data_IF_311890976175
#
_entry.id   IF_311890976175
#
_cell.length_a   1.000
_cell.length_b   1.000
_cell.length_c   1.000
_cell.angle_alpha   90.00
_cell.angle_beta   90.00
_cell.angle_gamma   90.00
#
_symmetry.space_group_name_H-M   'P 1'
#
loop_
_entity.id
_entity.type
_entity.pdbx_description
1 polymer ?
#
# COMPACT_ATOMS: atom_id res chain seq x y z
N UNK A 1 -25.01 -20.97 48.92
CA UNK A 1 -24.18 -20.34 50.76
C UNK A 1 -25.22 -19.02 49.94
N UNK A 2 -26.09 -18.99 51.66
CA UNK A 2 -27.58 -17.71 51.28
C UNK A 2 -26.83 -16.51 51.49
N UNK A 3 -27.65 -15.88 51.13
CA UNK A 3 -27.82 -14.11 51.48
C UNK A 3 -28.84 -14.27 52.73
N UNK A 4 -27.87 -12.88 53.09
CA UNK A 4 -29.09 -11.94 53.95
C UNK A 4 -29.70 -11.00 53.69
N UNK A 5 -30.67 -10.92 54.60
CA UNK A 5 -31.98 -10.08 54.16
C UNK A 5 -31.51 -8.17 54.54
N UNK A 6 -32.55 -7.09 53.99
CA UNK A 6 -32.35 -6.08 54.43
C UNK A 6 -33.11 -5.37 55.77
N UNK A 7 -32.59 -3.87 56.24
CA UNK A 7 -33.51 -3.57 57.30
C UNK A 7 -33.66 -2.05 56.82
N UNK A 8 -34.72 -1.75 56.66
CA UNK A 8 -35.62 -0.30 56.53
C UNK A 8 -35.43 0.22 57.75
N UNK A 9 -35.74 1.80 57.77
CA UNK A 9 -35.71 2.82 58.83
C UNK A 9 -36.98 2.90 59.58
N UNK A 10 -37.11 3.87 60.55
CA UNK A 10 -36.85 5.28 60.91
C UNK A 10 -36.98 5.39 62.46
N UNK A 11 -36.99 6.82 62.51
CA UNK A 11 -38.08 7.42 63.54
C UNK A 11 -36.73 9.27 63.76
N UNK A 12 -37.03 10.11 63.63
CA UNK A 12 -37.19 11.39 64.43
C UNK A 12 -38.31 11.71 64.90
N UNK A 13 -38.33 12.45 65.83
CA UNK A 13 -37.36 13.90 66.47
C UNK A 13 -37.97 13.72 68.30
N UNK A 14 -37.56 15.27 68.69
CA UNK A 14 -38.44 16.49 68.89
C UNK A 14 -37.60 17.71 69.12
N UNK A 15 -38.37 18.51 68.66
CA UNK A 15 -38.15 20.21 68.60
C UNK A 15 -37.84 21.22 70.03
N UNK A 16 -36.74 21.67 69.89
CA UNK A 16 -36.99 23.19 70.79
C UNK A 16 -36.99 23.54 72.17
N UNK A 17 -36.61 24.64 72.95
CA UNK A 17 -36.94 26.20 72.46
C UNK A 17 -36.11 27.29 72.47
N UNK A 18 -36.44 28.41 71.88
CA UNK A 18 -36.22 29.67 72.29
C UNK A 18 -34.86 30.33 73.17
N UNK A 19 -34.22 31.59 72.57
CA UNK A 19 -34.25 32.66 72.57
C UNK A 19 -33.08 33.16 73.54
N UNK A 20 -31.78 33.56 73.65
CA UNK A 20 -31.53 35.04 73.95
C UNK A 20 -30.25 35.57 73.36
N UNK A 21 -30.62 36.62 72.95
CA UNK A 21 -29.10 37.41 71.99
C UNK A 21 -27.98 37.85 72.85
N UNK A 22 -26.87 37.71 72.29
CA UNK A 22 -25.69 39.07 72.41
C UNK A 22 -24.99 39.16 71.17
N UNK A 23 -25.53 40.13 70.44
CA UNK A 23 -24.60 40.66 69.04
C UNK A 23 -23.41 40.96 69.26
N UNK A 24 -22.29 40.05 69.14
CA UNK A 24 -20.81 40.73 68.86
C UNK A 24 -20.39 40.95 67.33
N UNK A 25 -20.91 42.19 66.76
CA UNK A 25 -20.16 42.68 66.09
C UNK A 25 -18.45 42.75 65.83
N UNK A 26 -18.67 41.50 65.48
CA UNK A 26 -16.74 41.65 64.88
C UNK A 26 -16.75 42.30 63.90
N UNK A 27 -16.05 43.31 63.20
CA UNK A 27 -16.11 43.93 61.99
C UNK A 27 -14.63 42.69 61.22
N UNK A 28 -15.20 41.92 60.54
CA UNK A 28 -13.99 41.31 59.58
C UNK A 28 -15.22 41.05 58.32
N UNK A 29 -14.69 42.10 57.56
CA UNK A 29 -15.56 42.04 56.09
C UNK A 29 -15.73 43.02 55.22
N UNK A 30 -13.53 43.41 55.23
CA UNK A 30 -13.04 43.86 53.95
C UNK A 30 -12.14 43.38 53.13
N UNK A 31 -11.49 42.16 53.75
CA UNK A 31 -10.06 41.44 53.29
C UNK A 31 -10.45 40.41 52.23
N UNK A 32 -11.66 39.43 52.66
CA UNK A 32 -12.41 38.44 51.93
C UNK A 32 -12.70 39.04 50.75
N UNK A 33 -13.03 40.11 50.26
CA UNK A 33 -13.33 40.93 48.97
C UNK A 33 -12.23 40.92 47.85
N UNK A 34 -11.59 41.66 48.46
CA UNK A 34 -10.01 41.69 47.93
C UNK A 34 -9.38 40.45 47.30
N UNK A 35 -9.37 39.24 48.83
CA UNK A 35 -8.72 38.21 48.11
C UNK A 35 -9.10 36.92 47.06
N UNK A 36 -10.63 37.12 47.44
CA UNK A 36 -11.86 36.47 45.99
C UNK A 36 -11.45 37.43 44.40
N UNK A 37 -11.51 38.87 44.61
CA UNK A 37 -10.97 39.47 43.42
C UNK A 37 -9.96 39.09 43.02
N UNK A 38 -8.73 38.76 43.59
CA UNK A 38 -7.62 38.68 43.40
C UNK A 38 -7.43 37.42 42.62
N UNK A 39 -7.96 36.57 43.26
CA UNK A 39 -8.14 35.13 42.86
C UNK A 39 -8.62 35.27 41.28
N UNK A 40 -9.67 35.83 41.16
CA UNK A 40 -10.42 36.14 40.22
C UNK A 40 -9.84 36.60 38.86
N UNK A 41 -8.83 37.74 38.92
CA UNK A 41 -8.01 38.37 38.40
C UNK A 41 -6.69 36.93 37.79
N UNK A 42 -6.10 36.52 38.71
CA UNK A 42 -5.10 35.06 38.87
C UNK A 42 -5.98 34.33 37.66
N UNK A 43 -6.81 33.83 37.82
CA UNK A 43 -7.92 33.04 37.29
C UNK A 43 -7.52 33.17 35.69
N UNK A 44 -8.25 33.97 35.33
CA UNK A 44 -8.53 35.62 34.06
C UNK A 44 -7.22 35.21 33.62
N UNK A 45 -5.90 35.54 34.10
CA UNK A 45 -4.74 35.97 33.67
C UNK A 45 -4.13 34.32 33.48
N UNK A 46 -4.31 33.40 33.81
CA UNK A 46 -4.08 32.29 33.46
C UNK A 46 -4.44 31.55 32.94
N UNK A 47 -5.91 31.87 32.29
CA UNK A 47 -6.73 31.55 31.32
C UNK A 47 -6.47 32.08 30.08
N UNK A 48 -5.57 33.25 30.18
CA UNK A 48 -5.26 34.00 28.42
C UNK A 48 -3.53 33.80 28.31
N UNK A 49 -2.94 33.26 29.17
CA UNK A 49 -2.01 32.77 29.51
C UNK A 49 -2.11 31.46 28.82
N UNK A 50 -2.75 30.60 29.01
CA UNK A 50 -2.85 29.10 28.82
C UNK A 50 -3.53 29.33 27.15
N UNK A 51 -4.43 30.22 27.02
CA UNK A 51 -5.20 30.52 25.53
C UNK A 51 -3.81 30.97 24.38
N UNK A 52 -3.16 31.63 24.79
CA UNK A 52 -2.10 32.31 24.03
C UNK A 52 -1.06 31.43 23.95
N UNK A 53 -0.23 30.70 24.67
CA UNK A 53 0.33 29.19 24.80
C UNK A 53 -0.06 28.26 23.99
N UNK A 54 -1.72 28.02 23.95
CA UNK A 54 -2.09 26.81 22.82
C UNK A 54 -2.18 27.48 21.77
N UNK A 55 -2.08 28.78 21.26
CA UNK A 55 -2.66 29.45 20.24
C UNK A 55 -1.03 29.21 20.09
N UNK A 56 0.31 29.26 20.23
CA UNK A 56 1.36 29.38 20.27
C UNK A 56 1.75 28.15 19.85
N UNK A 57 1.88 26.91 20.35
CA UNK A 57 1.71 25.82 20.10
C UNK A 57 0.99 25.01 19.24
N UNK A 58 -0.15 24.99 19.55
CA UNK A 58 -1.33 24.26 18.69
C UNK A 58 -0.82 23.63 17.53
N UNK A 59 -0.59 24.55 16.72
CA UNK A 59 -0.09 24.16 14.93
C UNK A 59 1.35 23.39 15.10
N UNK A 60 2.17 23.61 15.94
CA UNK A 60 3.10 22.58 16.08
C UNK A 60 2.51 21.28 16.81
N UNK A 61 2.32 20.93 17.44
CA UNK A 61 1.73 20.15 18.33
C UNK A 61 0.54 19.15 17.32
N UNK A 62 -0.39 19.95 16.21
CA UNK A 62 -1.42 19.26 15.43
C UNK A 62 -0.57 18.77 14.16
N UNK A 63 0.69 19.20 13.41
CA UNK A 63 1.12 19.29 12.74
C UNK A 63 1.94 17.70 13.45
N UNK A 64 2.77 17.53 14.50
CA UNK A 64 2.88 16.30 15.08
C UNK A 64 2.02 15.42 14.99
N UNK A 65 0.73 15.73 15.69
CA UNK A 65 -0.07 14.39 15.75
C UNK A 65 -0.19 13.97 14.40
N UNK A 66 -0.37 14.31 13.62
CA UNK A 66 -0.88 14.64 12.22
C UNK A 66 0.57 13.16 11.43
N UNK A 67 1.50 13.74 11.97
CA UNK A 67 2.71 12.79 11.35
C UNK A 67 2.70 11.55 12.40
N UNK A 68 1.87 11.35 13.03
CA UNK A 68 1.83 10.19 14.10
C UNK A 68 0.50 9.34 13.87
N UNK A 69 -0.34 9.80 13.00
CA UNK A 69 -1.50 8.93 13.18
C UNK A 69 -1.19 7.35 12.25
N UNK A 70 -1.83 6.05 12.42
CA UNK A 70 -1.49 4.99 12.78
C UNK A 70 -2.01 5.15 11.15
N UNK A 71 -3.18 5.81 10.25
CA UNK A 71 -3.95 5.15 8.94
C UNK A 71 -4.40 5.89 8.15
N UNK A 72 -5.00 6.61 7.12
CA UNK A 72 -5.50 6.99 6.18
C UNK A 72 -6.68 7.64 7.17
N UNK A 73 -7.93 6.76 7.17
CA UNK A 73 -9.42 7.05 7.79
C UNK A 73 -8.90 7.69 9.22
N UNK A 74 -8.07 7.82 10.20
CA UNK A 74 -7.39 8.49 11.50
C UNK A 74 -7.05 9.71 10.73
N UNK A 75 -6.15 9.72 9.76
CA UNK A 75 -5.49 10.78 9.27
C UNK A 75 -6.87 11.93 8.78
N UNK A 76 -7.45 11.17 7.76
CA UNK A 76 -9.17 12.10 7.23
C UNK A 76 -9.70 12.92 8.38
N UNK A 77 -10.33 11.88 9.50
CA UNK A 77 -10.62 12.05 10.80
C UNK A 77 -10.18 12.94 11.47
N UNK A 78 -8.89 13.24 11.60
CA UNK A 78 -8.26 14.28 12.61
C UNK A 78 -8.13 15.66 11.90
N UNK A 79 -7.77 15.24 10.38
CA UNK A 79 -7.62 16.81 10.13
C UNK A 79 -8.98 17.69 9.96
N UNK A 80 -9.62 17.52 10.43
CA UNK A 80 -10.99 17.72 10.92
C UNK A 80 -11.44 18.31 11.86
N UNK A 81 -10.92 17.97 13.10
CA UNK A 81 -10.69 18.35 14.31
C UNK A 81 -11.09 19.76 14.64
N UNK A 82 -9.72 20.65 14.03
CA UNK A 82 -9.90 22.27 14.47
C UNK A 82 -9.32 22.87 13.42
N UNK A 83 -9.31 24.20 13.64
CA UNK A 83 -8.57 25.03 12.18
C UNK A 83 -6.73 24.83 12.38
N UNK A 84 -6.50 24.58 13.58
CA UNK A 84 -5.04 24.15 13.79
C UNK A 84 -4.60 22.97 12.67
N UNK A 85 -5.54 21.46 13.07
CA UNK A 85 -5.49 20.62 12.42
C UNK A 85 -5.48 20.95 11.12
N UNK A 86 -6.44 21.58 10.45
CA UNK A 86 -6.71 21.30 9.49
C UNK A 86 -5.62 22.75 8.22
N UNK A 87 -5.04 23.59 8.76
CA UNK A 87 -4.35 23.96 8.43
C UNK A 87 -2.50 23.45 8.24
N UNK A 88 -2.52 22.37 9.68
CA UNK A 88 -0.87 21.43 9.48
C UNK A 88 -1.46 20.83 8.53
N UNK A 89 -2.69 19.71 7.99
CA UNK A 89 -2.77 19.01 6.86
C UNK A 89 -2.49 19.81 5.54
N UNK A 90 -3.23 21.00 5.34
CA UNK A 90 -2.93 22.10 4.06
C UNK A 90 -1.84 22.28 4.20
N UNK A 91 -0.93 22.23 4.71
CA UNK A 91 0.75 22.83 4.52
C UNK A 91 1.26 21.76 3.84
N UNK A 92 0.96 20.31 3.98
CA UNK A 92 1.73 19.22 3.27
C UNK A 92 0.94 17.83 3.43
N UNK A 93 -0.56 17.49 2.47
CA UNK A 93 -1.30 16.87 2.53
C UNK A 93 -0.59 15.42 2.02
N UNK A 94 0.28 15.37 1.19
CA UNK A 94 0.78 14.38 0.53
C UNK A 94 2.06 13.69 1.87
N UNK A 95 3.10 14.56 2.17
CA UNK A 95 3.74 13.64 3.11
C UNK A 95 2.87 13.17 4.09
N UNK A 96 1.97 13.75 4.95
CA UNK A 96 0.65 13.26 5.59
C UNK A 96 0.22 12.03 5.26
N UNK A 97 -0.43 12.06 3.82
CA UNK A 97 -0.47 10.26 3.31
C UNK A 97 0.49 9.63 3.26
N UNK A 98 1.45 10.09 2.66
CA UNK A 98 2.79 8.93 2.22
C UNK A 98 2.88 7.95 3.62
N UNK A 99 3.28 9.04 4.55
CA UNK A 99 3.85 8.66 6.27
C UNK A 99 2.44 7.72 6.50
N UNK A 100 1.49 8.18 7.06
CA UNK A 100 -0.15 7.63 7.15
C UNK A 100 -0.40 5.67 6.13
N UNK A 101 -0.04 5.65 4.89
CA UNK A 101 0.08 5.11 4.44
C UNK A 101 1.52 3.72 4.91
N UNK A 102 2.67 4.72 4.82
CA UNK A 102 3.71 3.71 5.45
C UNK A 102 3.46 3.22 6.72
N UNK A 103 2.44 3.44 7.28
CA UNK A 103 2.31 2.92 8.65
C UNK A 103 1.47 1.72 8.86
N UNK A 104 0.55 1.88 7.44
CA UNK A 104 -1.09 1.30 8.18
C UNK A 104 -0.79 0.27 6.55
N UNK A 105 0.39 0.32 6.01
CA UNK A 105 0.69 -0.90 5.03
C UNK A 105 1.86 -1.06 4.69
N UNK A 106 3.03 -1.04 4.73
CA UNK A 106 4.06 -0.71 4.08
C UNK A 106 4.60 -1.12 2.89
N UNK A 107 3.95 -2.71 2.62
CA UNK A 107 3.99 -2.74 1.34
C UNK A 107 3.30 -1.98 0.23
N UNK A 108 2.45 -1.68 0.68
CA UNK A 108 1.62 -0.66 0.02
C UNK A 108 2.51 0.82 -0.57
N UNK A 109 2.60 1.33 0.41
CA UNK A 109 3.01 2.27 0.87
C UNK A 109 4.76 2.09 -0.47
N UNK A 110 5.53 0.78 -0.34
CA UNK A 110 6.43 0.76 -1.23
C UNK A 110 5.85 0.76 -2.87
N UNK A 111 4.54 0.15 -2.86
CA UNK A 111 4.36 -0.06 -4.12
C UNK A 111 4.14 1.74 -5.08
N UNK A 112 3.43 2.79 -4.19
CA UNK A 112 3.28 3.72 -5.02
C UNK A 112 4.72 4.51 -5.08
N UNK A 113 5.92 3.85 -3.66
CA UNK A 113 7.18 5.41 -3.80
C UNK A 113 7.75 4.36 -5.52
N UNK A 114 8.22 3.34 -5.57
CA UNK A 114 8.54 2.19 -6.62
C UNK A 114 8.27 3.17 -8.29
N UNK A 115 7.56 4.40 -8.48
CA UNK A 115 7.29 5.00 -9.33
C UNK A 115 5.80 4.63 -9.79
N UNK A 116 5.02 5.78 -9.71
CA UNK A 116 3.85 6.00 -10.53
C UNK A 116 3.39 5.25 -11.78
N UNK A 117 2.76 4.42 -12.52
CA UNK A 117 2.49 5.01 -13.91
C UNK A 117 2.06 6.21 -14.41
N UNK A 118 2.54 6.76 -15.09
CA UNK A 118 2.09 8.06 -15.69
C UNK A 118 0.77 8.00 -15.76
N UNK A 119 0.19 7.31 -16.90
CA UNK A 119 -1.21 6.79 -17.22
C UNK A 119 -2.51 6.80 -15.92
N UNK A 120 -3.46 7.32 -15.99
CA UNK A 120 -4.74 7.11 -15.01
C UNK A 120 -4.96 5.59 -14.55
N UNK A 121 -5.17 4.87 -13.74
CA UNK A 121 -5.63 3.43 -13.25
C UNK A 121 -6.73 3.24 -14.42
N UNK A 122 -7.18 2.14 -14.47
CA UNK A 122 -7.96 1.17 -15.39
C UNK A 122 -8.44 1.71 -16.52
N UNK A 123 -7.26 2.67 -17.39
CA UNK A 123 -7.25 2.70 -18.60
C UNK A 123 -6.63 1.79 -19.60
N UNK A 124 -6.31 2.13 -21.02
CA UNK A 124 -6.10 0.92 -21.87
C UNK A 124 -4.38 1.93 -21.38
N UNK A 125 -4.04 3.19 -21.75
CA UNK A 125 -2.82 3.67 -21.68
C UNK A 125 -2.30 2.90 -20.33
N UNK A 126 -2.63 3.05 -19.16
CA UNK A 126 -2.27 1.80 -17.99
C UNK A 126 -1.85 0.67 -18.19
N UNK A 127 -2.34 0.04 -18.92
CA UNK A 127 -1.87 -1.29 -18.96
C UNK A 127 -1.14 -1.69 -20.25
N UNK A 128 -1.11 -0.29 -21.27
CA UNK A 128 -0.05 -0.64 -22.44
C UNK A 128 1.35 -0.08 -21.63
N UNK A 129 1.48 0.58 -20.73
CA UNK A 129 2.57 1.05 -19.89
C UNK A 129 3.38 -0.25 -19.02
N UNK A 130 2.59 -1.43 -18.43
CA UNK A 130 3.09 -2.62 -18.25
C UNK A 130 4.12 -3.23 -18.45
N UNK A 131 4.64 -2.81 -20.09
CA UNK A 131 5.61 -3.33 -20.45
C UNK A 131 6.79 -2.50 -20.92
N UNK A 132 6.45 -1.00 -21.02
CA UNK A 132 6.99 -0.05 -21.08
C UNK A 132 8.54 -0.28 -20.30
N UNK A 133 9.80 -0.36 -20.95
CA UNK A 133 10.70 -0.05 -19.88
C UNK A 133 11.17 0.81 -19.39
N UNK A 134 10.66 2.13 -20.48
CA UNK A 134 11.26 3.99 -19.87
C UNK A 134 9.42 4.40 -19.70
N UNK A 135 9.26 4.79 -18.60
CA UNK A 135 7.89 5.73 -18.26
C UNK A 135 8.13 7.34 -17.83
N UNK A 136 7.91 7.83 -18.54
CA UNK A 136 7.79 9.74 -18.09
C UNK A 136 7.29 9.48 -16.08
N UNK A 137 8.14 10.35 -15.72
CA UNK A 137 8.05 10.83 -14.46
C UNK A 137 6.68 11.33 -14.34
N UNK A 138 5.50 11.25 -13.77
CA UNK A 138 4.26 11.56 -13.44
C UNK A 138 4.87 12.58 -12.18
N UNK A 139 4.34 13.50 -12.41
CA UNK A 139 4.13 14.10 -10.86
C UNK A 139 3.31 13.91 -10.31
N UNK A 140 3.71 13.97 -8.82
CA UNK A 140 3.22 12.95 -7.91
C UNK A 140 2.21 14.39 -7.39
N UNK A 141 0.59 14.28 -7.02
CA UNK A 141 -0.30 15.02 -6.58
C UNK A 141 -0.78 14.23 -5.59
N UNK A 142 -1.38 14.67 -4.93
CA UNK A 142 -2.55 14.00 -3.77
C UNK A 142 -3.69 13.14 -4.28
N UNK A 143 -4.24 13.85 -5.35
CA UNK A 143 -5.21 13.06 -6.38
C UNK A 143 -4.56 12.03 -7.34
N UNK A 144 -3.84 12.05 -7.82
CA UNK A 144 -3.43 10.68 -8.79
C UNK A 144 -2.76 9.95 -7.67
N UNK A 145 -1.48 10.17 -6.31
CA UNK A 145 -1.49 8.80 -5.06
C UNK A 145 -2.49 8.05 -4.54
N UNK A 146 -3.51 8.92 -4.23
CA UNK A 146 -4.81 8.32 -3.69
C UNK A 146 -5.47 7.60 -4.80
N UNK A 147 -5.96 8.14 -5.88
CA UNK A 147 -6.41 7.49 -6.79
C UNK A 147 -5.88 6.11 -7.23
N UNK A 148 -4.38 5.69 -7.62
CA UNK A 148 -4.05 4.39 -7.64
C UNK A 148 -3.98 4.11 -6.47
N UNK A 149 -3.54 4.49 -5.35
CA UNK A 149 -4.08 3.37 -4.15
C UNK A 149 -5.13 3.21 -3.86
N UNK A 150 -6.34 3.71 -4.06
CA UNK A 150 -7.65 3.32 -4.12
C UNK A 150 -8.09 2.11 -5.14
N UNK A 151 -7.43 2.49 -6.57
CA UNK A 151 -7.34 1.38 -7.65
C UNK A 151 -6.43 -0.50 -7.20
N UNK A 152 -5.31 0.40 -6.52
CA UNK A 152 -4.35 -0.83 -6.14
C UNK A 152 -5.08 -1.77 -5.22
N UNK A 153 -6.01 -0.91 -4.13
CA UNK A 153 -6.94 -1.47 -3.22
C UNK A 153 -7.81 -2.24 -3.75
N UNK A 154 -8.69 -2.05 -4.66
CA UNK A 154 -9.42 -2.51 -5.19
C UNK A 154 -8.98 -3.93 -6.52
N UNK A 155 -8.17 -3.79 -6.98
CA UNK A 155 -7.38 -4.99 -7.87
C UNK A 155 -6.95 -6.24 -6.46
N UNK A 156 -6.77 -5.85 -5.52
CA UNK A 156 -5.82 -6.76 -4.42
C UNK A 156 -7.32 -7.29 -3.62
N UNK A 157 -8.44 -6.38 -3.54
CA UNK A 157 -9.49 -7.24 -2.98
C UNK A 157 -10.18 -7.88 -4.41
N UNK A 158 -10.58 -7.84 -5.60
CA UNK A 158 -10.93 -8.46 -6.61
C UNK A 158 -10.03 -10.00 -6.49
N UNK A 159 -8.75 -10.04 -6.38
CA UNK A 159 -7.73 -10.96 -6.63
C UNK A 159 -8.09 -11.85 -5.85
N UNK A 160 -8.37 -11.82 -4.44
CA UNK A 160 -8.55 -11.97 -3.11
C UNK A 160 -9.93 -12.52 -3.38
N UNK A 161 -11.02 -12.20 -3.19
CA UNK A 161 -12.31 -12.61 -3.78
C UNK A 161 -12.32 -13.55 -4.97
N UNK A 162 -11.10 -13.80 -5.82
CA UNK A 162 -10.66 -14.38 -7.05
C UNK A 162 -10.52 -16.16 -6.89
N UNK A 163 -9.62 -15.46 -5.81
CA UNK A 163 -8.06 -17.12 -5.77
C UNK A 163 -8.41 -17.56 -4.33
N UNK A 164 -9.87 -17.17 -3.75
CA UNK A 164 -10.28 -18.25 -1.84
C UNK A 164 -11.49 -18.53 -2.95
N UNK A 165 -11.72 -19.81 -2.12
CA UNK A 165 -13.23 -19.83 -2.10
C UNK A 165 -13.95 -19.41 -0.98
N UNK A 166 -15.25 -19.54 -1.10
CA UNK A 166 -16.71 -19.01 -0.22
C UNK A 166 -16.28 -19.47 1.33
N UNK A 167 -15.45 -20.27 1.37
CA UNK A 167 -15.45 -21.02 3.04
C UNK A 167 -14.03 -20.53 3.12
N UNK A 168 -12.93 -20.35 2.87
CA UNK A 168 -11.44 -19.80 2.48
C UNK A 168 -11.83 -18.35 3.03
N UNK A 169 -12.42 -17.84 1.99
CA UNK A 169 -12.98 -15.94 2.44
C UNK A 169 -13.67 -16.08 3.58
N UNK A 170 -14.65 -16.92 4.26
CA UNK A 170 -14.99 -16.82 5.47
C UNK A 170 -14.34 -17.05 6.53
N UNK A 171 -13.51 -17.61 5.88
CA UNK A 171 -12.23 -18.21 7.27
C UNK A 171 -11.43 -17.50 7.61
N UNK A 172 -10.78 -16.20 6.44
CA UNK A 172 -10.18 -14.97 6.52
C UNK A 172 -10.73 -13.73 6.99
N UNK A 173 -11.84 -13.80 6.82
CA UNK A 173 -12.83 -12.45 7.39
C UNK A 173 -12.92 -12.80 8.81
N UNK A 174 -12.68 -13.78 9.40
CA UNK A 174 -12.62 -14.08 10.84
C UNK A 174 -11.10 -13.81 11.27
N UNK A 175 -9.79 -14.39 10.78
CA UNK A 175 -8.67 -14.07 11.28
C UNK A 175 -7.78 -12.96 10.26
N UNK A 176 -7.93 -11.89 11.25
CA UNK A 176 -7.54 -10.02 10.72
C UNK A 176 -6.20 -10.22 10.44
N UNK A 177 -5.56 -11.03 11.39
CA UNK A 177 -3.82 -11.02 10.78
C UNK A 177 -3.21 -12.03 9.93
N UNK A 178 -3.85 -12.81 9.47
CA UNK A 178 -4.08 -13.54 8.33
C UNK A 178 -4.43 -12.92 6.92
N UNK A 179 -5.56 -12.43 7.09
CA UNK A 179 -5.85 -11.21 5.99
C UNK A 179 -5.03 -10.37 5.58
N UNK A 180 -4.42 -9.80 6.25
CA UNK A 180 -3.69 -8.43 6.36
C UNK A 180 -1.97 -9.32 5.57
N UNK A 181 -1.85 -10.40 6.04
CA UNK A 181 -0.50 -11.44 5.20
C UNK A 181 -0.97 -11.48 3.71
N UNK A 182 -2.21 -11.85 3.98
CA UNK A 182 -2.64 -12.04 2.24
C UNK A 182 -2.74 -10.59 1.97
N UNK A 183 -3.34 -9.54 1.75
CA UNK A 183 -3.29 -8.55 1.16
C UNK A 183 -1.81 -7.95 1.24
N UNK A 184 -0.68 -7.95 2.32
CA UNK A 184 0.60 -7.69 2.57
C UNK A 184 1.21 -8.64 0.93
N UNK A 185 1.39 -9.97 1.05
CA UNK A 185 1.56 -10.62 0.13
C UNK A 185 1.31 -10.33 -1.35
N UNK A 186 -0.30 -10.46 -1.27
CA UNK A 186 -0.99 -9.34 -2.75
C UNK A 186 -0.15 -8.04 -3.35
N UNK A 187 0.58 -7.22 -2.35
CA UNK A 187 1.13 -6.01 -2.51
C UNK A 187 2.24 -5.96 -2.81
N UNK A 188 3.21 -7.04 -2.55
CA UNK A 188 4.74 -7.78 -2.19
C UNK A 188 5.05 -7.74 -3.69
N UNK A 189 3.71 -8.65 -4.26
CA UNK A 189 4.04 -9.74 -5.36
C UNK A 189 3.88 -8.70 -7.05
N UNK A 190 2.70 -7.68 -6.53
CA UNK A 190 2.94 -6.12 -7.30
C UNK A 190 3.95 -5.51 -7.66
N UNK A 191 4.74 -5.08 -6.35
CA UNK A 191 5.99 -4.47 -6.32
C UNK A 191 7.22 -5.14 -6.94
N UNK A 192 7.14 -6.42 -6.61
CA UNK A 192 8.20 -7.30 -7.41
C UNK A 192 7.74 -7.30 -8.97
N UNK A 193 6.86 -7.21 -9.66
CA UNK A 193 6.71 -7.64 -10.82
C UNK A 193 6.95 -5.72 -11.30
N UNK A 194 6.67 -4.90 -10.54
CA UNK A 194 7.28 -3.67 -11.23
C UNK A 194 8.46 -3.35 -11.18
N UNK A 195 9.11 -4.02 -10.15
CA UNK A 195 10.78 -4.06 -10.36
C UNK A 195 11.33 -4.65 -10.93
N UNK A 196 10.52 -5.72 -11.35
CA UNK A 196 11.78 -6.87 -12.22
C UNK A 196 10.83 -7.59 -12.94
N UNK A 197 9.54 -7.27 -13.38
CA UNK A 197 9.06 -7.86 -14.28
C UNK A 197 8.90 -7.95 -16.14
N UNK A 198 8.62 -7.98 -16.39
CA UNK A 198 8.50 -7.66 -18.24
C UNK A 198 8.98 -6.63 -18.69
N UNK A 199 9.67 -6.46 -20.06
CA UNK A 199 9.69 -5.74 -20.34
C UNK A 199 10.98 -4.40 -20.06
N UNK A 200 11.33 -4.99 -18.30
CA UNK A 200 12.40 -4.02 -17.80
C UNK A 200 14.11 -4.55 -17.77
N UNK A 201 14.07 -6.23 -18.45
CA UNK A 201 15.62 -6.66 -18.53
C UNK A 201 15.83 -7.13 -17.12
N UNK A 202 15.21 -7.23 -16.31
CA UNK A 202 15.35 -7.54 -14.79
C UNK A 202 15.13 -8.70 -14.22
N UNK A 203 14.32 -9.46 -15.21
CA UNK A 203 13.84 -11.15 -14.77
C UNK A 203 15.14 -12.12 -13.94
N UNK A 204 16.54 -11.87 -14.63
CA UNK A 204 17.50 -11.82 -14.31
C UNK A 204 18.33 -11.65 -13.47
N UNK A 205 17.95 -10.63 -12.71
CA UNK A 205 18.84 -9.54 -11.86
C UNK A 205 18.00 -10.30 -10.18
N UNK A 206 19.13 -11.68 -10.08
CA UNK A 206 19.14 -12.31 -8.97
C UNK A 206 19.42 -11.67 -7.32
N UNK A 207 20.47 -10.70 -7.97
CA UNK A 207 21.04 -9.91 -6.43
C UNK A 207 20.00 -8.86 -6.18
N UNK A 208 19.57 -8.33 -7.33
CA UNK A 208 18.59 -7.07 -6.88
C UNK A 208 17.00 -7.61 -6.23
N UNK A 209 16.90 -9.26 -6.71
CA UNK A 209 15.98 -9.51 -6.31
C UNK A 209 15.92 -9.90 -4.74
N UNK A 210 16.91 -10.81 -4.12
CA UNK A 210 17.14 -11.00 -2.81
C UNK A 210 17.58 -10.00 -2.04
N UNK A 211 18.22 -8.88 -2.63
CA UNK A 211 18.53 -7.83 -1.97
C UNK A 211 16.86 -7.28 -1.53
N UNK A 212 16.39 -7.15 -2.45
CA UNK A 212 14.68 -6.65 -2.24
C UNK A 212 13.72 -7.22 -1.03
N UNK A 213 14.31 -8.71 -1.27
CA UNK A 213 13.22 -9.36 -0.20
C UNK A 213 13.83 -9.18 1.21
N UNK A 214 15.66 -8.98 1.16
CA UNK A 214 16.51 -8.55 2.16
C UNK A 214 15.92 -7.06 2.66
N UNK A 215 15.18 -6.83 2.26
CA UNK A 215 14.68 -4.91 2.87
C UNK A 215 15.66 -4.25 2.11
N UNK A 216 16.46 -4.16 1.19
CA UNK A 216 17.25 -3.19 0.63
C UNK A 216 18.12 -2.50 1.42
N UNK A 217 18.98 -3.32 2.35
CA UNK A 217 20.00 -2.45 3.09
C UNK A 217 21.17 -2.13 2.88
N UNK A 218 21.94 -3.09 1.66
CA UNK A 218 22.84 -3.02 1.29
C UNK A 218 23.46 -1.95 -0.02
N UNK A 219 21.83 -1.96 -0.93
CA UNK A 219 21.88 -0.95 -2.18
C UNK A 219 21.82 0.24 -1.26
N UNK A 220 21.58 0.81 -0.20
CA UNK A 220 21.35 2.05 0.15
C UNK A 220 22.11 2.84 1.01
N UNK A 221 23.40 1.72 0.88
CA UNK A 221 24.56 2.38 1.39
C UNK A 221 25.19 3.84 1.13
N UNK A 222 25.59 4.94 0.94
CA UNK A 222 25.85 5.90 0.23
C UNK A 222 27.09 5.77 0.10
N UNK A 223 27.34 5.62 -1.30
CA UNK A 223 28.76 5.64 -1.99
C UNK A 223 28.85 7.55 -2.39
N UNK A 224 29.38 8.30 -1.19
CA UNK A 224 30.19 9.38 -1.71
C UNK A 224 29.04 11.15 -1.92
N UNK A 225 29.61 11.67 -2.10
CA UNK A 225 28.40 13.24 -1.84
C UNK A 225 28.01 13.39 -3.64
N UNK A 226 26.69 14.09 -3.37
CA UNK A 226 25.55 14.90 -3.85
C UNK A 226 25.80 14.88 -5.18
N UNK A 227 24.62 13.96 -5.77
CA UNK A 227 24.05 14.35 -6.72
C UNK A 227 22.46 14.33 -7.08
N UNK A 228 21.91 15.81 -7.17
CA UNK A 228 20.44 16.12 -7.53
C UNK A 228 20.01 15.34 -8.40
N UNK A 229 18.89 15.11 -8.21
CA UNK A 229 17.79 14.96 -9.52
C UNK A 229 17.88 12.81 -9.94
N UNK A 230 16.53 12.18 -9.26
CA UNK A 230 16.87 11.48 -10.86
C UNK A 230 16.57 11.56 -12.13
N UNK A 231 17.58 11.39 -13.22
CA UNK A 231 16.83 11.47 -14.71
C UNK A 231 15.57 9.93 -14.34
N UNK A 232 14.58 10.61 -14.46
CA UNK A 232 13.99 9.10 -14.04
C UNK A 232 13.72 7.68 -14.92
N UNK A 233 14.71 7.44 -15.55
CA UNK A 233 14.80 6.53 -16.88
C UNK A 233 16.35 6.11 -16.46
N UNK A 234 17.20 5.75 -15.59
CA UNK A 234 18.18 5.12 -15.31
C UNK A 234 17.62 3.60 -14.54
N UNK A 235 18.08 2.48 -15.80
CA UNK A 235 17.99 1.26 -15.51
C UNK A 235 18.50 0.47 -14.22
N UNK A 236 19.73 1.51 -13.55
CA UNK A 236 20.27 0.44 -12.66
C UNK A 236 20.58 0.90 -11.11
N UNK A 237 19.99 -0.52 -10.26
CA UNK A 237 20.06 -0.30 -8.37
C UNK A 237 21.21 0.61 -8.41
N UNK A 238 22.28 1.38 -9.12
CA UNK A 238 23.51 2.02 -8.56
C UNK A 238 23.19 3.42 -7.72
N UNK A 239 21.79 3.41 -7.91
CA UNK A 239 21.31 4.21 -6.99
C UNK A 239 19.57 3.77 -6.99
N UNK A 240 19.03 2.60 -5.82
CA UNK A 240 17.46 2.53 -5.43
C UNK A 240 16.89 3.94 -4.61
N UNK A 241 15.82 3.92 -4.93
CA UNK A 241 14.96 4.92 -4.34
C UNK A 241 15.46 4.61 -2.96
N UNK A 242 15.21 5.41 -2.29
CA UNK A 242 14.91 5.32 0.09
C UNK A 242 13.74 4.20 -0.19
N UNK A 243 12.90 3.87 -0.69
CA UNK A 243 11.88 3.10 -0.41
C UNK A 243 12.36 1.87 -0.83
N UNK A 244 13.09 1.39 -1.64
CA UNK A 244 13.15 -0.15 -1.96
C UNK A 244 13.56 -0.85 -1.13
N UNK A 245 12.91 -2.11 -0.83
CA UNK A 245 12.70 -2.69 0.33
C UNK A 245 12.00 -2.50 1.36
N UNK A 246 11.95 -1.19 1.65
CA UNK A 246 11.46 -0.45 2.54
C UNK A 246 9.84 -1.10 3.37
N UNK A 247 9.35 -1.46 2.48
CA UNK A 247 8.07 -1.99 2.83
C UNK A 247 8.24 -3.42 2.73
N UNK A 248 9.36 -3.80 2.95
CA UNK A 248 9.43 -5.12 3.74
C UNK A 248 10.42 -5.17 5.66
N UNK A 249 10.15 -4.31 5.87
CA UNK A 249 10.38 -3.94 7.44
C UNK A 249 11.93 -4.11 8.15
N UNK A 250 13.11 -4.55 6.98
CA UNK A 250 14.33 -5.18 7.19
C UNK A 250 14.59 -6.17 6.60
N UNK A 251 13.58 -7.04 6.34
CA UNK A 251 13.63 -8.42 5.21
C UNK A 251 12.81 -8.94 5.44
N UNK A 252 11.74 -10.13 4.16
CA UNK A 252 10.49 -10.64 4.42
C UNK A 252 11.14 -12.10 5.27
N UNK A 253 10.22 -12.31 6.21
CA UNK A 253 10.23 -13.73 7.29
C UNK A 253 9.73 -14.71 6.27
N UNK A 254 10.01 -16.01 6.62
CA UNK A 254 9.73 -17.27 6.17
C UNK A 254 8.15 -17.17 6.16
N UNK A 255 7.89 -17.10 6.68
CA UNK A 255 6.23 -16.68 6.90
C UNK A 255 5.70 -15.80 5.58
N UNK A 256 5.97 -14.47 5.67
CA UNK A 256 5.80 -13.72 4.36
C UNK A 256 5.90 -14.18 3.16
N UNK A 257 7.46 -14.86 2.88
CA UNK A 257 7.66 -15.55 1.67
C UNK A 257 6.86 -16.73 1.39
N UNK A 258 6.33 -17.42 2.38
CA UNK A 258 5.44 -18.04 2.06
C UNK A 258 3.83 -17.67 1.81
N UNK A 259 3.57 -16.58 2.14
CA UNK A 259 2.04 -15.98 1.64
C UNK A 259 2.20 -15.73 0.30
N UNK A 260 3.34 -15.30 0.09
CA UNK A 260 3.55 -14.22 -1.40
C UNK A 260 3.47 -15.84 -2.31
N UNK A 261 4.49 -16.64 -2.09
CA UNK A 261 4.40 -18.28 -2.87
C UNK A 261 2.62 -19.01 -2.97
N UNK A 262 2.19 -18.42 -1.28
CA UNK A 262 0.70 -19.00 -1.46
C UNK A 262 -0.30 -18.47 -2.43
N UNK A 263 0.25 -17.26 -2.45
CA UNK A 263 -0.63 -16.17 -3.37
C UNK A 263 -0.43 -16.41 -4.66
N UNK A 264 1.01 -16.39 -5.16
CA UNK A 264 1.04 -16.47 -6.28
C UNK A 264 0.93 -17.68 -6.99
N UNK A 265 0.86 -19.34 -6.28
CA UNK A 265 0.58 -20.10 -6.89
C UNK A 265 -1.21 -19.86 -6.79
N UNK A 266 -1.83 -19.58 -6.19
CA UNK A 266 -3.25 -19.64 -6.25
C UNK A 266 -3.37 -19.02 -7.40
N UNK A 267 -2.99 -17.84 -7.61
CA UNK A 267 -3.11 -16.43 -9.07
C UNK A 267 -3.01 -17.45 -10.22
N UNK A 268 -1.61 -17.91 -10.41
CA UNK A 268 -1.57 -18.97 -11.40
C UNK A 268 -2.23 -19.67 -11.59
N UNK A 269 -3.14 -20.77 -10.92
CA UNK A 269 -4.04 -21.82 -11.18
C UNK A 269 -5.60 -21.22 -11.19
N UNK A 270 -6.06 -20.00 -10.66
CA UNK A 270 -6.91 -19.36 -11.43
C UNK A 270 -6.98 -18.52 -12.36
N UNK A 271 -5.97 -18.37 -13.34
CA UNK A 271 -5.61 -17.80 -14.21
C UNK A 271 -5.53 -18.87 -14.89
N UNK A 272 -5.05 -19.94 -15.13
CA UNK A 272 -4.81 -21.20 -15.72
C UNK A 272 -6.52 -21.82 -16.05
N UNK A 273 -7.16 -21.76 -14.64
CA UNK A 273 -8.58 -22.62 -14.98
C UNK A 273 -9.86 -21.31 -16.00
N UNK A 274 -9.09 -20.00 -16.11
CA UNK A 274 -9.68 -18.84 -16.48
C UNK A 274 -9.48 -19.51 -18.15
N UNK A 275 -8.64 -19.50 -18.54
CA UNK A 275 -8.29 -19.59 -19.95
C UNK A 275 -8.32 -21.03 -20.75
N UNK A 276 -8.45 -22.39 -19.77
CA UNK A 276 -8.74 -23.77 -19.81
C UNK A 276 -9.62 -23.62 -20.76
N UNK A 277 -10.92 -23.00 -20.81
CA UNK A 277 -12.47 -22.78 -21.06
C UNK A 277 -12.25 -22.31 -22.62
N UNK A 278 -10.97 -21.81 -22.70
CA UNK A 278 -11.20 -21.05 -24.12
C UNK A 278 -9.88 -21.91 -25.20
N UNK A 279 -10.59 -21.96 -26.72
CA UNK A 279 -9.85 -22.66 -27.83
C UNK A 279 -8.44 -22.55 -27.85
N UNK A 280 -7.48 -23.10 -27.33
CA UNK A 280 -5.99 -22.67 -27.49
C UNK A 280 -5.82 -23.02 -28.76
N UNK A 281 -6.12 -21.52 -29.46
CA UNK A 281 -5.79 -20.90 -30.64
C UNK A 281 -5.05 -20.18 -30.81
N UNK A 282 -3.52 -19.71 -30.93
CA UNK A 282 -2.30 -19.11 -30.57
C UNK A 282 -2.98 -18.28 -31.83
N UNK A 283 -3.42 -16.83 -31.79
CA UNK A 283 -3.85 -15.92 -32.90
C UNK A 283 -2.47 -15.92 -34.21
N UNK A 284 -2.00 -16.36 -34.74
CA UNK A 284 -1.32 -16.51 -35.87
C UNK A 284 -1.55 -14.20 -36.12
N UNK A 285 -0.02 -13.41 -35.85
CA UNK A 285 0.38 -12.39 -36.23
C UNK A 285 0.03 -12.11 -37.72
N UNK A 286 -0.46 -13.09 -38.54
CA UNK A 286 -0.61 -12.97 -39.82
C UNK A 286 -2.27 -12.41 -40.61
N UNK A 287 -2.96 -11.89 -39.43
CA UNK A 287 -3.87 -11.54 -39.55
C UNK A 287 -4.26 -10.26 -40.16
N UNK A 288 -3.73 -8.72 -39.78
CA UNK A 288 -3.67 -7.35 -39.72
C UNK A 288 -2.71 -6.79 -40.70
N UNK A 289 -1.95 -6.80 -40.65
CA UNK A 289 -0.63 -6.49 -41.59
C UNK A 289 -0.55 -7.10 -43.30
N UNK A 290 -1.11 -7.95 -43.76
CA UNK A 290 -1.34 -8.26 -44.98
C UNK A 290 -2.27 -7.79 -45.88
N UNK A 291 -3.19 -6.67 -45.79
CA UNK A 291 -4.09 -6.03 -46.38
C UNK A 291 -3.59 -4.62 -47.36
N UNK A 292 -2.82 -4.21 -46.92
CA UNK A 292 -1.68 -2.89 -47.45
C UNK A 292 -0.30 -3.13 -47.81
N UNK A 293 -0.61 -3.34 -49.03
CA UNK A 293 1.22 -3.14 -50.02
C UNK A 293 2.12 -4.19 -50.68
N UNK A 294 1.69 -4.73 -51.82
CA UNK A 294 2.39 -5.40 -52.55
C UNK A 294 4.30 -5.72 -52.69
N UNK A 295 4.06 -6.94 -53.36
CA UNK A 295 5.31 -6.99 -54.31
C UNK A 295 6.30 -6.86 -53.74
N UNK A 296 7.24 -8.50 -53.79
CA UNK A 296 8.44 -8.21 -54.43
C UNK A 296 9.35 -7.91 -53.14
N UNK A 297 9.90 -9.30 -52.42
CA UNK A 297 11.72 -9.79 -52.00
C UNK A 297 11.05 -10.69 -51.13
N UNK A 298 11.36 -11.93 -52.16
CA UNK A 298 11.23 -13.55 -51.09
C UNK A 298 12.41 -13.57 -50.30
N UNK A 299 12.27 -12.94 -49.30
CA UNK A 299 12.97 -13.41 -48.01
C UNK A 299 12.71 -14.79 -47.30
N UNK A 300 13.42 -15.63 -47.25
CA UNK A 300 12.87 -17.28 -46.96
C UNK A 300 12.76 -16.70 -45.37
N UNK A 301 11.67 -16.32 -44.86
CA UNK A 301 11.09 -16.56 -43.32
C UNK A 301 11.50 -17.45 -42.56
N UNK A 302 11.98 -17.63 -41.56
CA UNK A 302 12.24 -18.63 -40.69
C UNK A 302 10.94 -18.68 -40.23
N UNK A 303 9.79 -20.07 -40.66
CA UNK A 303 8.83 -20.48 -40.67
C UNK A 303 8.96 -21.49 -39.10
N UNK A 304 9.34 -21.30 -38.24
CA UNK A 304 9.43 -22.04 -37.08
C UNK A 304 9.39 -21.79 -35.83
N UNK A 305 8.88 -20.56 -35.35
CA UNK A 305 8.79 -20.28 -34.34
C UNK A 305 7.53 -21.07 -33.36
N UNK A 306 7.72 -21.93 -32.37
CA UNK A 306 6.47 -22.59 -31.98
C UNK A 306 5.73 -21.87 -30.56
N UNK A 307 4.23 -21.81 -31.21
CA UNK A 307 3.45 -21.07 -30.61
C UNK A 307 3.62 -21.31 -28.95
N UNK A 308 3.30 -20.42 -28.26
CA UNK A 308 3.99 -20.53 -26.79
C UNK A 308 3.41 -21.65 -25.85
N UNK A 309 3.70 -22.29 -25.36
CA UNK A 309 2.70 -23.23 -24.22
C UNK A 309 2.02 -22.13 -23.69
N UNK A 310 1.02 -22.96 -22.68
CA UNK A 310 0.01 -22.29 -22.09
C UNK A 310 0.31 -21.57 -20.84
N UNK A 311 1.46 -22.30 -20.25
CA UNK A 311 1.97 -22.27 -19.35
C UNK A 311 3.28 -21.05 -18.88
N UNK A 312 4.25 -21.20 -20.77
CA UNK A 312 4.55 -19.87 -20.94
C UNK A 312 3.97 -18.21 -20.75
N UNK A 313 2.63 -18.61 -21.66
CA UNK A 313 1.73 -17.54 -21.51
C UNK A 313 1.20 -17.03 -20.03
N UNK A 314 1.02 -18.00 -19.21
CA UNK A 314 0.32 -17.51 -17.91
C UNK A 314 1.75 -16.65 -17.54
N UNK A 315 3.49 -17.52 -17.62
CA UNK A 315 4.68 -16.80 -17.01
C UNK A 315 4.12 -15.54 -17.50
N UNK A 316 4.36 -15.21 -19.28
CA UNK A 316 4.30 -14.28 -19.16
C UNK A 316 3.31 -13.05 -18.83
N UNK A 317 2.10 -13.39 -18.64
CA UNK A 317 1.22 -12.49 -17.74
C UNK A 317 1.38 -11.91 -16.33
N UNK A 318 1.76 -13.37 -15.86
CA UNK A 318 1.67 -13.14 -14.09
C UNK A 318 2.93 -12.24 -14.07
N UNK A 319 4.45 -11.87 -14.94
CA UNK A 319 4.88 -11.09 -14.59
C UNK A 319 4.88 -9.44 -14.64
N UNK A 320 3.43 -9.58 -15.34
CA UNK A 320 3.20 -8.12 -15.50
C UNK A 320 2.71 -7.52 -13.90
N UNK A 321 2.25 -8.32 -13.28
CA UNK A 321 1.74 -7.73 -11.58
C UNK A 321 0.01 -7.98 -12.01
N UNK A 322 -0.26 -7.68 -10.17
CA UNK A 322 -1.99 -7.61 -10.26
C UNK A 322 -3.01 -7.21 -11.27
N UNK A 323 -2.79 -6.29 -11.42
CA UNK A 323 -3.47 -5.48 -12.61
C UNK A 323 -3.92 -5.76 -13.81
N UNK A 324 -2.74 -6.66 -14.30
CA UNK A 324 -3.28 -7.35 -15.89
C UNK A 324 -3.49 -8.87 -15.02
N UNK A 325 -3.40 -9.23 -14.40
CA UNK A 325 -3.85 -10.64 -14.04
C UNK A 325 -5.72 -10.68 -13.70
N UNK A 326 -5.84 -9.32 -12.78
CA UNK A 326 -7.25 -9.06 -12.85
C UNK A 326 -7.67 -8.19 -14.05
N UNK A 327 -7.36 -7.85 -14.73
CA UNK A 327 -8.17 -7.59 -15.81
C UNK A 327 -8.28 -8.49 -16.60
N UNK A 328 -7.43 -9.79 -17.11
CA UNK A 328 -7.60 -11.05 -17.36
C UNK A 328 -8.75 -11.47 -16.95
N UNK A 329 -8.38 -11.76 -15.68
CA UNK A 329 -10.09 -12.70 -15.18
C UNK A 329 -11.23 -12.24 -15.26
N UNK A 330 -11.04 -10.61 -15.23
CA UNK A 330 -12.45 -9.89 -15.75
C UNK A 330 -12.76 -9.94 -16.73
N UNK A 331 -12.04 -10.30 -17.81
CA UNK A 331 -12.25 -10.09 -19.57
C UNK A 331 -13.29 -11.36 -19.35
N UNK A 332 -13.95 -11.13 -20.87
CA UNK A 332 -15.03 -11.90 -21.37
C UNK A 332 -14.07 -12.94 -22.63
N UNK A 333 -12.76 -12.70 -22.51
CA UNK A 333 -11.89 -13.32 -23.93
C UNK A 333 -10.57 -12.70 -23.12
N UNK A 334 -9.66 -13.49 -22.35
CA UNK A 334 -8.76 -13.56 -21.57
C UNK A 334 -7.66 -13.18 -22.76
N UNK A 335 -7.46 -14.70 -23.71
CA UNK A 335 -6.37 -14.46 -24.66
C UNK A 335 -6.29 -13.27 -25.76
N UNK A 336 -7.62 -12.93 -26.45
CA UNK A 336 -7.83 -11.94 -27.09
C UNK A 336 -7.33 -10.49 -26.22
N UNK A 337 -7.87 -10.27 -25.12
CA UNK A 337 -7.27 -9.03 -24.57
C UNK A 337 -5.79 -8.83 -24.17
N UNK A 338 -5.62 -9.98 -24.22
CA UNK A 338 -4.02 -9.84 -23.45
C UNK A 338 -3.26 -9.66 -25.31
N UNK A 339 -3.62 -10.03 -26.33
CA UNK A 339 -2.78 -10.23 -27.63
C UNK A 339 -3.27 -8.20 -28.25
N UNK A 340 -4.33 -7.92 -27.72
CA UNK A 340 -4.83 -6.77 -28.25
C UNK A 340 -3.99 -5.47 -27.62
N UNK A 341 -3.75 -5.89 -26.02
CA UNK A 341 -2.68 -5.13 -25.73
C UNK A 341 -1.31 -5.28 -25.52
N UNK A 342 -1.08 -6.35 -26.52
CA UNK A 342 0.46 -6.79 -26.90
C UNK A 342 1.53 -7.45 -25.50
N UNK A 343 0.83 -7.81 -24.68
CA UNK A 343 1.31 -8.75 -23.47
C UNK A 343 1.77 -10.17 -23.93
N UNK A 344 1.39 -10.34 -24.79
CA UNK A 344 1.86 -11.76 -25.85
C UNK A 344 2.96 -11.50 -25.95
N UNK A 345 4.23 -11.82 -25.87
CA UNK A 345 5.24 -12.12 -26.63
C UNK A 345 5.74 -13.13 -27.00
N UNK A 346 6.08 -13.81 -28.57
CA UNK A 346 6.52 -14.98 -29.12
C UNK A 346 8.06 -14.82 -28.54
N UNK A 347 8.64 -16.02 -28.17
CA UNK A 347 10.08 -16.31 -27.88
C UNK A 347 10.85 -15.51 -29.03
N UNK A 348 10.79 -13.88 -28.45
CA UNK A 348 11.92 -13.02 -28.98
C UNK A 348 13.24 -13.32 -27.86
N UNK A 349 14.28 -14.30 -28.53
CA UNK A 349 15.26 -14.31 -28.38
C UNK A 349 16.25 -13.66 -27.57
N UNK A 350 16.78 -15.22 -26.54
CA UNK A 350 18.04 -15.39 -26.20
C UNK A 350 18.60 -14.16 -25.27
N UNK A 351 18.28 -13.54 -23.86
CA UNK A 351 19.01 -14.07 -22.72
C UNK A 351 18.92 -15.34 -22.39
N UNK A 352 20.37 -16.04 -22.63
CA UNK A 352 21.06 -17.46 -22.20
C UNK A 352 19.65 -18.33 -21.00
N UNK A 353 19.18 -19.62 -21.49
CA UNK A 353 18.14 -20.52 -21.01
C UNK A 353 18.29 -19.96 -20.03
N UNK A 354 17.04 -19.21 -19.16
CA UNK A 354 16.90 -19.11 -17.59
C UNK A 354 16.71 -20.83 -17.39
N UNK A 355 17.67 -21.37 -16.83
CA UNK A 355 17.20 -22.55 -16.34
C UNK A 355 15.95 -22.79 -15.52
N UNK A 356 14.59 -22.95 -16.39
CA UNK A 356 13.16 -23.94 -15.73
C UNK A 356 12.99 -22.75 -14.58
N UNK A 357 13.46 -21.28 -14.94
CA UNK A 357 13.08 -20.47 -13.92
C UNK A 357 12.26 -19.40 -13.57
N UNK A 358 11.14 -19.86 -12.46
CA UNK A 358 9.63 -19.50 -11.86
C UNK A 358 9.41 -18.25 -11.21
N UNK A 359 10.12 -16.90 -11.67
CA UNK A 359 10.66 -15.47 -11.58
C UNK A 359 10.31 -15.37 -9.94
N UNK A 360 9.30 -14.88 -9.72
CA UNK A 360 9.09 -14.97 -8.56
C UNK A 360 8.96 -16.28 -7.29
N UNK A 361 8.93 -17.57 -7.64
CA UNK A 361 9.08 -18.67 -6.66
C UNK A 361 10.56 -18.59 -6.42
N UNK A 362 11.40 -18.87 -8.08
CA UNK A 362 12.84 -18.41 -7.18
C UNK A 362 13.21 -17.86 -6.87
N UNK A 363 12.88 -16.85 -6.58
CA UNK A 363 13.74 -15.77 -5.81
C UNK A 363 13.01 -16.28 -4.34
N UNK A 364 11.72 -16.50 -4.55
CA UNK A 364 11.45 -16.85 -3.05
C UNK A 364 11.68 -17.83 -2.35
N UNK A 365 12.08 -19.03 -3.34
CA UNK A 365 12.79 -20.49 -2.58
C UNK A 365 14.13 -20.53 -2.38
N UNK A 366 14.63 -19.51 -3.28
CA UNK A 366 16.56 -19.24 -2.76
C UNK A 366 16.11 -18.19 -1.18
N UNK A 367 15.57 -17.10 -1.21
CA UNK A 367 15.70 -16.39 0.46
C UNK A 367 15.14 -17.49 1.43
N UNK A 368 14.36 -18.25 1.26
CA UNK A 368 13.90 -19.50 2.45
C UNK A 368 15.05 -20.13 2.39
N UNK A 369 15.71 -20.66 1.16
CA UNK A 369 17.29 -21.34 1.95
C UNK A 369 17.52 -20.75 2.69
N UNK A 370 17.93 -19.41 2.26
CA UNK A 370 18.85 -18.59 3.03
C UNK A 370 18.63 -18.53 4.70
N UNK A 371 17.00 -18.32 4.77
CA UNK A 371 16.18 -18.23 6.05
C UNK A 371 16.61 -19.44 6.38
N UNK A 372 17.02 -20.48 6.23
CA UNK A 372 16.87 -21.63 7.11
C UNK A 372 18.27 -22.79 7.23
N UNK A 373 18.77 -22.15 6.62
CA UNK A 373 20.55 -22.28 6.42
C UNK A 373 21.63 -21.32 7.84
#
# INVERSE_FOLDING_TARGET
>A
MSTPPPCEAPLTPPETPHRCGSRLIIKSQEHEGQHLAENLELDRAWQELERTLFAMFLPGLARRILEEVPDLRTLDSSRVLNRSFYMAYQSNPLFLIRRALQKMCPPAWELREMGLPWARPCTVEYFRCLKMKEQPAPTITVANYMSHYAYESMVVARIIGAIFTTEQHAYLCHHESLLEAVHDACMRIWTFCRIFGCGKGREGDWEGQQEWLCGGAQVRQPSGPSVVGWSRNSEVLDLAPDSFGRGNGGGLSSYDIKMMLLVWDRLTRRLRSKIQSYPWTYPSRESEEEAVDRSSTRAIADETTPSPSVDEWIGSVMVLGLAAVDYLLSSADPIREADRLGWTVGPTTTTTRAEEGGFLRDACVRRVRQLTS
#
